data_IF_142009228497
#
_entry.id   IF_142009228497
#
_cell.length_a   1.000
_cell.length_b   1.000
_cell.length_c   1.000
_cell.angle_alpha   90.00
_cell.angle_beta   90.00
_cell.angle_gamma   90.00
#
_symmetry.space_group_name_H-M   'P 1'
#
loop_
_entity.id
_entity.type
_entity.pdbx_description
1 polymer ?
#
# COMPACT_ATOMS: atom_id res chain seq x y z
N UNK A 1 -6.31 -5.89 -21.04
CA UNK A 1 -7.16 -5.33 -19.97
C UNK A 1 -6.13 -4.73 -18.50
N UNK A 2 -6.60 -3.50 -18.32
CA UNK A 2 -5.33 -2.83 -17.07
C UNK A 2 -6.09 -3.27 -16.00
N UNK A 3 -4.96 -3.59 -15.20
CA UNK A 3 -5.50 -4.00 -13.37
C UNK A 3 -4.71 -3.25 -12.50
N UNK A 4 -5.56 -2.23 -11.91
CA UNK A 4 -5.29 -1.54 -10.79
C UNK A 4 -5.47 -2.19 -9.52
N UNK A 5 -4.59 -2.10 -8.89
CA UNK A 5 -4.69 -3.14 -7.45
C UNK A 5 -4.44 -2.30 -6.77
N UNK A 6 -5.20 -1.55 -5.56
CA UNK A 6 -5.15 -0.99 -4.12
C UNK A 6 -4.98 -1.81 -3.38
N UNK A 7 -3.47 -1.92 -2.62
CA UNK A 7 -2.75 -2.70 -1.31
C UNK A 7 -3.19 -1.94 -0.36
N UNK A 8 -3.96 -2.22 0.48
CA UNK A 8 -4.35 -1.73 2.17
C UNK A 8 -3.73 -2.42 2.90
N UNK A 9 -3.06 -1.27 3.59
CA UNK A 9 -2.17 -2.07 4.77
C UNK A 9 -2.12 -1.12 5.97
N UNK A 10 -2.03 -1.32 7.32
CA UNK A 10 -1.33 0.02 8.40
C UNK A 10 0.25 -0.12 7.86
N UNK A 11 1.47 0.71 8.98
CA UNK A 11 2.17 0.59 8.81
C UNK A 11 2.72 -0.59 9.55
N UNK A 12 4.50 -0.96 8.78
CA UNK A 12 4.89 -2.16 9.72
C UNK A 12 4.52 -4.20 8.94
N UNK A 13 4.15 -3.64 7.90
CA UNK A 13 3.31 -4.88 6.96
C UNK A 13 3.64 -5.67 5.90
N UNK A 14 4.97 -4.93 6.00
CA UNK A 14 6.18 -5.45 4.79
C UNK A 14 5.15 -5.15 3.33
N UNK A 15 4.60 -3.79 3.45
CA UNK A 15 3.86 -3.21 2.46
C UNK A 15 5.46 -2.93 1.28
N UNK A 16 6.28 -2.30 1.90
CA UNK A 16 7.31 -2.14 0.80
C UNK A 16 7.88 -3.22 0.04
N UNK A 17 8.19 -4.48 1.30
CA UNK A 17 8.42 -5.25 0.12
C UNK A 17 7.46 -6.31 -0.58
N UNK A 18 6.60 -6.11 -0.69
CA UNK A 18 5.17 -6.49 -1.40
C UNK A 18 5.10 -5.39 -2.59
N UNK A 19 5.23 -3.80 -2.19
CA UNK A 19 5.80 -3.34 -3.82
C UNK A 19 6.50 -3.50 -4.61
N UNK A 20 8.36 -4.19 -3.83
CA UNK A 20 9.09 -4.72 -4.48
C UNK A 20 8.99 -5.39 -5.50
N UNK A 21 7.98 -6.47 -4.67
CA UNK A 21 7.59 -7.90 -5.53
C UNK A 21 7.08 -7.64 -6.69
N UNK A 22 5.89 -6.71 -6.32
CA UNK A 22 5.11 -6.34 -7.78
C UNK A 22 6.42 -5.67 -8.49
N UNK A 23 7.46 -4.70 -8.60
CA UNK A 23 8.21 -3.73 -9.67
C UNK A 23 9.23 -4.78 -10.00
N UNK A 24 9.17 -5.88 -9.59
CA UNK A 24 10.14 -6.55 -10.14
C UNK A 24 9.35 -7.67 -11.33
N UNK A 25 8.21 -7.50 -11.83
CA UNK A 25 6.86 -7.58 -13.17
C UNK A 25 7.66 -6.60 -14.12
N UNK A 26 7.73 -6.84 -15.33
CA UNK A 26 8.14 -5.97 -16.86
C UNK A 26 6.52 -5.11 -16.82
N UNK A 27 5.35 -6.04 -16.50
CA UNK A 27 4.32 -5.79 -16.76
C UNK A 27 3.86 -4.38 -16.23
N UNK A 28 4.29 -4.11 -14.82
CA UNK A 28 3.85 -3.70 -13.65
C UNK A 28 4.34 -2.15 -13.27
N UNK A 29 3.48 -1.33 -13.24
CA UNK A 29 3.89 -0.46 -12.68
C UNK A 29 3.79 -0.18 -10.99
N UNK A 30 3.98 0.85 -10.56
CA UNK A 30 4.20 0.66 -8.43
C UNK A 30 4.17 2.56 -8.14
N UNK A 31 3.77 2.63 -7.28
CA UNK A 31 3.42 3.64 -6.61
C UNK A 31 3.32 3.56 -4.76
N UNK A 32 3.76 4.55 -4.25
CA UNK A 32 4.34 4.84 -3.04
C UNK A 32 4.08 5.74 -2.55
N UNK A 33 2.47 5.00 -1.55
CA UNK A 33 1.88 5.60 -0.32
C UNK A 33 1.36 6.98 -0.85
N UNK A 34 0.63 7.53 -1.82
CA UNK A 34 0.25 8.73 -2.59
C UNK A 34 -0.39 9.60 -1.81
N UNK A 35 -1.01 9.03 -1.18
CA UNK A 35 -1.77 10.30 0.07
C UNK A 35 -0.95 10.59 1.13
N UNK A 36 0.39 10.11 1.51
CA UNK A 36 1.13 10.56 2.39
C UNK A 36 1.26 11.80 2.92
N UNK A 37 1.64 12.80 1.95
CA UNK A 37 1.47 14.40 1.97
C UNK A 37 0.33 15.15 2.26
N UNK A 38 -0.60 14.40 1.30
CA UNK A 38 -1.92 15.07 1.92
C UNK A 38 -2.20 14.96 3.55
N UNK A 39 -2.51 13.46 3.73
CA UNK A 39 -2.91 13.09 5.11
C UNK A 39 -1.87 13.84 6.00
N UNK A 40 -0.15 14.18 5.81
CA UNK A 40 0.79 15.16 6.96
C UNK A 40 0.42 16.50 6.93
N UNK A 41 0.06 16.90 5.81
CA UNK A 41 -0.73 18.46 5.36
C UNK A 41 -1.83 18.73 6.38
N UNK A 42 -2.51 17.75 6.17
CA UNK A 42 -4.38 17.73 6.69
C UNK A 42 -4.43 17.30 8.24
N UNK A 43 -3.12 16.19 8.99
CA UNK A 43 -3.24 16.33 10.40
C UNK A 43 -2.16 16.91 10.98
N UNK A 44 -1.13 17.53 10.39
CA UNK A 44 -0.34 17.57 11.35
C UNK A 44 0.43 16.88 12.19
N UNK A 45 0.22 15.75 11.54
CA UNK A 45 1.37 14.54 12.22
C UNK A 45 2.85 14.69 12.11
N UNK A 46 3.77 15.14 12.99
CA UNK A 46 5.00 15.20 13.94
C UNK A 46 6.06 14.13 12.91
N UNK A 47 5.56 13.36 11.91
CA UNK A 47 6.46 12.56 11.33
C UNK A 47 7.99 12.76 10.90
N UNK A 48 8.88 12.14 10.60
CA UNK A 48 10.29 12.59 10.31
C UNK A 48 10.03 12.85 9.14
N UNK A 49 10.81 14.00 9.15
CA UNK A 49 10.80 14.32 7.14
C UNK A 49 8.92 15.30 6.94
N UNK A 50 8.69 15.29 7.60
CA UNK A 50 7.11 15.85 7.28
C UNK A 50 7.02 16.88 6.67
N UNK A 51 7.77 18.11 6.61
CA UNK A 51 7.96 19.76 5.38
C UNK A 51 8.19 18.92 4.26
N UNK A 52 9.22 18.05 4.46
CA UNK A 52 9.71 17.49 3.35
C UNK A 52 8.88 17.07 2.02
N UNK A 53 8.48 16.21 2.85
CA UNK A 53 7.12 15.13 2.11
C UNK A 53 6.05 16.33 1.50
N UNK A 54 5.78 16.76 2.42
CA UNK A 54 4.46 17.96 2.03
C UNK A 54 4.91 18.89 0.59
N UNK A 55 6.04 19.32 1.05
CA UNK A 55 6.65 19.96 -0.16
C UNK A 55 7.23 19.25 -1.33
N UNK A 56 7.29 17.97 -1.47
CA UNK A 56 7.14 16.54 -2.79
C UNK A 56 5.92 16.49 -3.07
N UNK A 57 5.23 16.44 -2.12
CA UNK A 57 4.22 15.59 -2.79
C UNK A 57 3.19 16.81 -3.52
N UNK A 58 2.03 16.11 -4.26
CA UNK A 58 0.48 16.20 -4.50
C UNK A 58 -0.27 16.15 -3.14
N UNK A 59 -0.69 17.20 -2.20
CA UNK A 59 -1.41 17.19 -1.20
C UNK A 59 -3.00 17.46 -1.38
N UNK A 60 -3.07 17.29 -2.73
CA UNK A 60 -4.73 17.52 -2.65
C UNK A 60 -5.42 16.57 -3.22
N UNK A 61 -6.12 15.60 -2.14
CA UNK A 61 -6.95 14.83 -2.37
C UNK A 61 -7.80 14.15 -3.31
N UNK A 62 -8.24 15.34 -3.88
CA UNK A 62 -8.90 14.76 -5.02
C UNK A 62 -7.74 14.72 -6.49
N UNK A 63 -7.11 15.61 -6.70
CA UNK A 63 -6.27 15.46 -7.31
C UNK A 63 -5.28 13.97 -7.31
N UNK A 64 -4.86 13.59 -6.26
CA UNK A 64 -4.48 12.05 -5.61
C UNK A 64 -4.93 11.33 -6.37
N UNK A 65 -6.67 11.46 -5.59
CA UNK A 65 -7.33 10.28 -6.01
C UNK A 65 -7.64 9.99 -8.12
N UNK A 66 -8.13 11.40 -8.48
CA UNK A 66 -7.76 10.99 -10.04
C UNK A 66 -6.46 10.84 -10.46
N UNK A 67 -5.30 11.19 -10.26
CA UNK A 67 -4.42 10.70 -10.31
C UNK A 67 -4.19 8.60 -10.60
N UNK A 68 -4.19 8.44 -9.44
CA UNK A 68 -4.55 7.06 -8.94
C UNK A 68 -5.82 6.23 -9.50
N UNK A 69 -6.51 6.95 -10.24
CA UNK A 69 -7.89 6.36 -11.02
C UNK A 69 -7.75 6.44 -12.60
N UNK A 70 -6.00 7.55 -12.57
CA UNK A 70 -6.13 7.62 -14.90
C UNK A 70 -5.67 6.61 -14.80
N UNK A 71 -4.66 7.13 -16.39
CA UNK A 71 -3.95 5.86 -17.10
C UNK A 71 -2.97 5.46 -16.37
N UNK A 72 -2.38 4.19 -16.27
CA UNK A 72 -1.46 3.48 -15.77
C UNK A 72 -0.38 3.78 -16.39
N UNK A 73 0.69 4.26 -15.04
CA UNK A 73 2.19 4.55 -15.77
C UNK A 73 2.68 3.80 -17.03
N UNK A 74 3.28 4.19 -17.54
CA UNK A 74 3.95 3.58 -19.05
C UNK A 74 3.36 2.38 -19.93
N UNK A 75 2.09 2.96 -19.98
CA UNK A 75 1.06 1.73 -20.36
C UNK A 75 1.39 0.46 -20.25
N UNK A 76 1.34 0.14 -18.61
CA UNK A 76 1.95 -1.42 -18.19
C UNK A 76 0.38 -2.00 -18.12
N UNK A 77 0.59 -3.18 -18.15
CA UNK A 77 -0.73 -3.81 -17.76
C UNK A 77 -1.40 -3.73 -16.61
N UNK A 78 -0.52 -4.11 -15.53
CA UNK A 78 -0.37 -3.83 -13.99
C UNK A 78 -0.21 -2.52 -13.26
N UNK A 79 -1.16 -2.19 -12.10
CA UNK A 79 -0.70 -0.91 -11.27
C UNK A 79 -0.65 -1.05 -10.47
N UNK A 80 0.51 -1.07 -9.63
CA UNK A 80 0.28 -1.45 -7.74
C UNK A 80 0.54 -0.46 -7.15
N UNK A 81 -0.72 -0.04 -6.45
CA UNK A 81 -0.37 1.32 -5.25
C UNK A 81 -0.47 0.54 -3.88
N UNK A 82 0.29 0.92 -3.08
CA UNK A 82 0.50 0.70 -1.72
C UNK A 82 0.05 2.10 -1.10
N UNK A 83 -1.22 1.47 -0.71
CA UNK A 83 -2.03 2.33 0.31
C UNK A 83 -1.84 2.47 1.88
N UNK A 84 -2.03 3.18 2.54
CA UNK A 84 -1.68 2.89 3.74
C UNK A 84 -3.16 3.23 4.64
N UNK A 85 -3.65 2.45 5.43
CA UNK A 85 -5.10 2.78 5.85
C UNK A 85 -5.10 4.00 6.81
N UNK A 86 -4.42 3.94 7.76
CA UNK A 86 -3.86 5.30 8.78
C UNK A 86 -4.14 6.54 7.77
N UNK A 87 -3.58 6.54 6.55
CA UNK A 87 -3.44 7.67 6.06
C UNK A 87 -4.73 8.69 5.52
N UNK A 88 -5.85 7.79 5.06
CA UNK A 88 -7.32 8.26 4.89
C UNK A 88 -7.90 9.15 5.74
N UNK A 89 -7.53 10.10 6.25
CA UNK A 89 -8.12 11.05 7.31
C UNK A 89 -8.96 12.01 6.36
N UNK A 90 -8.80 12.12 5.04
CA UNK A 90 -9.26 13.25 3.84
C UNK A 90 -10.80 13.01 3.94
N UNK A 91 -11.05 13.73 2.66
CA UNK A 91 -12.93 13.57 2.34
C UNK A 91 -12.52 12.44 1.13
N UNK A 92 -11.59 11.29 0.98
CA UNK A 92 -11.54 10.74 -0.16
C UNK A 92 -11.27 9.20 1.03
N UNK A 93 -12.01 8.00 0.37
CA UNK A 93 -11.57 7.19 1.10
C UNK A 93 -12.02 6.01 -0.10
N UNK A 94 -12.47 4.46 0.25
CA UNK A 94 -12.32 3.47 -0.45
C UNK A 94 -13.02 3.68 -1.49
N UNK A 95 -14.27 3.89 -1.21
CA UNK A 95 -15.32 4.26 -2.47
C UNK A 95 -15.07 4.68 -3.68
N UNK A 96 -13.97 6.05 -3.43
CA UNK A 96 -13.34 6.77 -4.57
C UNK A 96 -12.60 5.62 -5.79
N UNK A 97 -11.92 3.88 -5.45
CA UNK A 97 -11.79 3.26 -6.01
C UNK A 97 -12.52 2.16 -7.03
N UNK A 98 -13.57 2.43 -7.29
CA UNK A 98 -14.63 1.40 -7.19
C UNK A 98 -14.40 0.43 -8.35
N UNK A 99 -13.40 0.62 -9.31
CA UNK A 99 -12.30 -0.26 -10.53
C UNK A 99 -11.45 -0.67 -10.35
N UNK A 100 -11.01 -0.53 -8.60
CA UNK A 100 -9.48 -0.80 -8.28
C UNK A 100 -10.06 -2.45 -7.61
N UNK A 101 -9.02 -3.55 -8.00
CA UNK A 101 -8.52 -4.46 -6.83
C UNK A 101 -8.64 -4.22 -5.85
N UNK A 102 -9.38 -4.40 -4.93
CA UNK A 102 -8.96 -4.16 -3.35
C UNK A 102 -8.34 -5.25 -3.08
N UNK A 103 -7.05 -5.34 -2.27
CA UNK A 103 -6.39 -6.54 -1.58
C UNK A 103 -5.98 -6.06 -0.08
N UNK A 104 -6.22 -6.64 0.82
CA UNK A 104 -5.41 -6.06 2.19
C UNK A 104 -4.50 -6.64 2.77
N UNK A 105 -3.67 -6.29 3.23
CA UNK A 105 -2.05 -7.01 3.64
C UNK A 105 -2.08 -6.64 5.48
N UNK A 106 -2.45 -7.44 5.97
CA UNK A 106 -2.50 -7.83 7.59
C UNK A 106 -1.29 -8.04 7.81
N UNK A 107 -0.72 -7.95 9.24
CA UNK A 107 0.06 -8.53 10.44
C UNK A 107 -0.41 -8.69 11.52
N UNK A 108 0.16 -9.95 12.01
CA UNK A 108 -0.11 -9.94 13.80
C UNK A 108 0.02 -8.76 14.47
N UNK A 109 -0.87 -8.10 15.11
CA UNK A 109 -0.99 -6.80 15.58
C UNK A 109 0.36 -6.42 16.61
N UNK A 110 0.01 -7.91 17.33
CA UNK A 110 1.22 -7.51 18.66
C UNK A 110 2.89 -8.03 17.89
N UNK A 111 3.14 -7.84 16.62
CA UNK A 111 4.31 -8.00 15.87
C UNK A 111 4.64 -6.59 15.30
N UNK A 112 3.44 -6.20 14.93
CA UNK A 112 3.31 -4.75 14.44
C UNK A 112 3.35 -3.64 15.25
N UNK A 113 2.89 -3.84 16.44
CA UNK A 113 3.35 -2.43 17.45
C UNK A 113 4.25 -2.87 17.94
N UNK A 114 5.05 -3.85 18.39
CA UNK A 114 6.57 -3.90 18.73
C UNK A 114 7.24 -3.81 17.44
N UNK A 115 7.22 -3.27 16.15
CA UNK A 115 7.80 -2.82 15.27
C UNK A 115 7.68 -1.52 15.07
N UNK A 116 6.29 -1.13 15.43
CA UNK A 116 6.14 0.57 15.13
C UNK A 116 6.97 1.07 16.32
N UNK A 117 6.90 0.89 17.65
CA UNK A 117 7.25 1.52 18.99
C UNK A 117 8.98 1.79 18.80
N UNK A 118 9.63 1.00 17.86
CA UNK A 118 10.88 1.08 17.69
C UNK A 118 11.28 2.00 17.17
N UNK A 119 10.77 2.72 16.11
CA UNK A 119 10.57 3.97 15.61
C UNK A 119 9.94 5.11 15.54
N UNK A 120 8.58 4.51 16.13
CA UNK A 120 7.85 5.66 16.55
C UNK A 120 7.58 5.81 18.01
N UNK A 121 6.63 7.20 18.30
CA UNK A 121 5.93 6.82 19.41
C UNK A 121 4.86 6.52 19.16
N UNK A 122 3.86 5.73 19.86
CA UNK A 122 2.43 5.24 19.50
C UNK A 122 1.76 5.75 20.62
N UNK A 123 0.99 6.84 20.12
CA UNK A 123 -0.42 7.92 21.18
C UNK A 123 -1.18 7.18 20.77
N UNK A 124 -1.47 7.03 20.07
CA UNK A 124 -3.10 6.24 19.71
C UNK A 124 -3.25 4.82 18.39
N UNK A 125 -4.02 3.98 18.95
CA UNK A 125 -4.27 2.93 17.68
C UNK A 125 -4.48 3.59 16.47
N UNK A 126 -5.03 4.36 16.13
CA UNK A 126 -5.50 5.31 14.78
C UNK A 126 -4.35 4.99 14.05
N UNK A 127 -2.98 5.56 14.71
CA UNK A 127 -1.70 5.40 13.97
C UNK A 127 -1.48 4.22 13.48
N UNK A 128 -2.17 2.84 13.75
CA UNK A 128 -1.70 1.56 13.12
C UNK A 128 -2.63 1.18 12.42
N UNK A 129 -4.00 2.33 12.04
CA UNK A 129 -5.04 2.33 10.75
C UNK A 129 -5.81 1.07 10.86
N UNK A 130 -5.94 0.21 11.91
CA UNK A 130 -6.71 -1.42 11.99
C UNK A 130 -8.11 -1.06 11.43
N UNK A 131 -8.71 -0.48 12.51
CA UNK A 131 -9.93 0.17 12.59
C UNK A 131 -10.39 0.49 10.89
N UNK A 132 -9.51 0.87 10.35
CA UNK A 132 -10.17 1.55 9.09
C UNK A 132 -9.46 0.30 8.18
N UNK A 133 -8.86 0.06 8.29
CA UNK A 133 -8.34 -1.45 7.61
C UNK A 133 -9.92 -2.66 7.24
N UNK A 134 -10.00 -2.58 8.80
CA UNK A 134 -11.73 -3.75 8.97
C UNK A 134 -12.68 -3.41 8.28
N UNK A 135 -13.00 -1.82 8.66
CA UNK A 135 -14.27 -1.24 7.57
C UNK A 135 -13.95 -1.03 6.04
N UNK A 136 -12.64 -0.96 5.47
CA UNK A 136 -12.68 -0.99 4.08
C UNK A 136 -12.52 -2.64 3.82
N UNK A 137 -12.08 -3.57 4.47
CA UNK A 137 -12.36 -4.65 4.05
C UNK A 137 -13.95 -5.15 3.96
N UNK A 138 -14.70 -4.71 4.92
CA UNK A 138 -16.01 -5.24 5.54
C UNK A 138 -16.75 -4.22 4.05
N UNK A 139 -16.63 -3.73 3.66
CA UNK A 139 -17.27 -2.51 2.58
C UNK A 139 -16.66 -2.71 1.73
N UNK A 140 -15.73 -3.36 0.99
CA UNK A 140 -15.83 -4.16 -0.34
C UNK A 140 -15.93 -5.52 0.24
N UNK A 141 -15.83 -6.05 0.90
CA UNK A 141 -17.01 -7.55 0.89
C UNK A 141 -17.81 -7.89 0.51
N UNK A 142 -18.72 -6.67 1.24
CA UNK A 142 -19.69 -6.53 1.02
C UNK A 142 -20.64 -6.02 -0.36
N UNK A 143 -19.58 -5.26 -1.10
CA UNK A 143 -19.92 -4.72 -2.60
C UNK A 143 -19.66 -6.50 -3.40
N UNK A 144 -18.49 -6.85 -3.09
CA UNK A 144 -18.41 -8.13 -3.78
C UNK A 144 -19.41 -9.54 -3.64
N UNK A 145 -20.09 -9.29 -2.77
CA UNK A 145 -20.86 -10.03 -2.30
C UNK A 145 -20.02 -11.42 -1.55
N UNK A 146 -18.68 -11.35 -1.21
CA UNK A 146 -17.67 -12.41 -0.84
C UNK A 146 -16.45 -11.38 -0.28
N UNK A 147 -15.74 -12.20 0.65
CA UNK A 147 -14.59 -11.26 1.08
C UNK A 147 -13.51 -10.99 0.16
N UNK A 148 -13.11 -10.25 0.55
CA UNK A 148 -12.08 -9.05 -0.38
C UNK A 148 -10.55 -10.00 -0.35
N UNK A 149 -9.97 -10.10 -1.06
CA UNK A 149 -8.31 -10.39 -0.82
C UNK A 149 -7.95 -10.09 0.38
N UNK A 150 -7.29 -11.58 0.82
CA UNK A 150 -6.70 -10.64 2.38
C UNK A 150 -5.13 -11.67 2.22
N UNK A 151 -3.98 -10.93 2.41
CA UNK A 151 -2.53 -11.33 2.39
C UNK A 151 -2.69 -11.40 3.77
N UNK A 152 -1.75 -12.28 4.65
CA UNK A 152 -0.84 -12.74 5.64
C UNK A 152 0.31 -12.16 5.56
N UNK A 153 0.99 -11.24 5.98
CA UNK A 153 2.54 -11.17 5.93
C UNK A 153 3.23 -11.92 6.73
N UNK A 154 3.28 -12.78 7.83
CA UNK A 154 3.68 -13.94 8.17
C UNK A 154 3.75 -15.35 7.20
N UNK A 155 2.64 -15.74 6.91
CA UNK A 155 2.24 -16.46 6.09
C UNK A 155 3.15 -16.46 4.16
N UNK A 156 3.17 -14.93 3.84
CA UNK A 156 3.52 -14.62 2.74
C UNK A 156 4.99 -14.76 2.71
N UNK A 157 5.48 -14.89 4.20
CA UNK A 157 7.18 -15.19 4.48
C UNK A 157 7.68 -16.33 4.53
N UNK A 158 6.70 -17.06 4.75
CA UNK A 158 6.59 -18.20 5.12
C UNK A 158 7.02 -19.18 3.67
N UNK A 159 6.17 -18.58 2.89
CA UNK A 159 6.50 -19.56 1.58
C UNK A 159 5.68 -18.31 0.29
N UNK A 160 6.68 -17.67 0.18
CA UNK A 160 6.70 -16.49 -0.75
C UNK A 160 6.05 -16.55 -2.07
N UNK A 161 6.79 -17.96 -2.82
CA UNK A 161 5.83 -18.57 -4.42
C UNK A 161 4.16 -18.53 -3.95
N UNK A 162 4.41 -19.82 -3.29
CA UNK A 162 2.88 -19.76 -2.86
C UNK A 162 1.99 -18.85 -2.88
N UNK A 163 1.86 -18.12 -2.31
CA UNK A 163 0.85 -17.21 -1.45
C UNK A 163 0.98 -16.11 -2.47
N UNK A 164 1.74 -15.69 -3.31
CA UNK A 164 2.03 -15.05 -4.75
C UNK A 164 1.18 -15.51 -5.91
N UNK A 165 1.34 -16.42 -6.19
CA UNK A 165 0.43 -17.47 -7.17
C UNK A 165 -0.59 -17.10 -7.05
N UNK A 166 -1.11 -17.51 -5.29
CA UNK A 166 -2.51 -17.32 -4.53
C UNK A 166 -3.00 -16.11 -5.13
N UNK A 167 -2.35 -15.01 -4.89
CA UNK A 167 -2.96 -13.45 -5.17
C UNK A 167 -3.02 -13.20 -6.21
N UNK A 168 -2.11 -13.74 -7.30
CA UNK A 168 -2.02 -13.11 -8.57
C UNK A 168 -3.46 -13.86 -9.43
N UNK A 169 -4.05 -15.31 -8.89
CA UNK A 169 -4.97 -16.06 -9.20
C UNK A 169 -6.08 -15.37 -8.93
N UNK A 170 -6.36 -15.01 -8.08
CA UNK A 170 -7.18 -14.41 -6.46
C UNK A 170 -7.36 -12.53 -7.91
N UNK A 171 -6.81 -11.85 -8.06
CA UNK A 171 -6.70 -10.82 -8.75
C UNK A 171 -7.11 -10.92 -9.59
N UNK A 172 -6.33 -11.80 -10.73
CA UNK A 172 -7.00 -12.10 -11.63
C UNK A 172 -5.75 -11.53 -13.04
N UNK A 173 -4.19 -11.90 -12.28
CA UNK A 173 -3.53 -11.50 -12.85
C UNK A 173 -2.06 -12.76 -13.36
N UNK A 174 -1.76 -12.76 -14.26
CA UNK A 174 -0.57 -13.62 -14.71
C UNK A 174 0.20 -13.84 -13.37
N UNK A 175 0.87 -14.75 -13.17
CA UNK A 175 1.23 -14.92 -11.49
C UNK A 175 3.43 -14.73 -12.35
N UNK A 176 4.15 -13.86 -11.94
CA UNK A 176 5.40 -13.76 -12.83
C UNK A 176 6.94 -14.36 -11.50
N UNK A 177 7.09 -15.41 -12.08
CA UNK A 177 8.63 -15.56 -11.07
C UNK A 177 9.68 -14.16 -10.66
N UNK A 178 9.35 -13.61 -11.60
CA UNK A 178 10.71 -12.01 -11.31
C UNK A 178 10.02 -11.69 -9.82
N UNK A 179 8.87 -11.82 -9.49
CA UNK A 179 8.15 -11.40 -8.30
C UNK A 179 8.96 -11.97 -7.14
N UNK A 180 9.76 -12.78 -6.83
CA UNK A 180 10.25 -13.56 -5.79
C UNK A 180 11.88 -12.93 -5.82
N UNK A 181 12.54 -11.83 -6.83
CA UNK A 181 13.64 -11.13 -6.75
C UNK A 181 14.15 -9.84 -7.24
N UNK A 182 14.85 -8.75 -6.34
CA UNK A 182 14.45 -7.77 -6.95
C UNK A 182 16.06 -7.03 -6.32
N UNK A 183 17.07 -6.25 -6.90
CA UNK A 183 18.02 -5.77 -6.62
C UNK A 183 17.84 -5.09 -5.59
N UNK A 184 19.00 -5.16 -4.10
CA UNK A 184 19.09 -4.47 -2.75
C UNK A 184 19.54 -3.01 -3.28
N UNK A 185 19.28 -2.51 -2.75
CA UNK A 185 18.67 -0.78 -2.05
C UNK A 185 17.57 -0.13 -2.95
N UNK A 186 17.71 1.50 -3.00
CA UNK A 186 16.39 2.05 -3.46
C UNK A 186 16.01 1.43 -4.74
N UNK A 187 15.02 2.17 -4.20
CA UNK A 187 13.89 2.24 -5.95
C UNK A 187 13.82 3.34 -6.23
N UNK A 188 13.61 3.62 -7.56
CA UNK A 188 12.99 4.95 -8.52
C UNK A 188 11.82 5.16 -7.77
N UNK A 189 10.97 4.76 -7.18
CA UNK A 189 9.74 4.10 -7.21
C UNK A 189 9.20 4.56 -5.67
N UNK A 190 10.03 4.51 -5.14
CA UNK A 190 10.30 4.99 -3.22
C UNK A 190 10.09 6.12 -3.01
N UNK A 191 9.21 6.74 -2.38
CA UNK A 191 9.19 8.13 -1.81
C UNK A 191 10.33 8.60 -1.12
N UNK A 192 10.47 9.88 -1.05
CA UNK A 192 11.85 10.34 -0.15
C UNK A 192 11.86 10.09 1.12
N UNK A 193 10.89 9.95 1.77
CA UNK A 193 10.46 9.35 3.36
C UNK A 193 11.88 7.80 3.07
N UNK A 194 11.79 7.30 2.08
CA UNK A 194 12.89 5.51 2.58
C UNK A 194 14.44 5.96 2.64
N UNK A 195 14.61 7.42 2.72
CA UNK A 195 16.23 7.09 3.54
C UNK A 195 16.04 7.15 4.93
N UNK A 196 14.75 7.38 5.52
CA UNK A 196 14.80 7.28 6.69
C UNK A 196 13.69 6.10 7.37
N UNK A 197 13.03 5.79 6.38
CA UNK A 197 12.10 4.28 6.66
C UNK A 197 12.22 2.90 6.15
N UNK A 198 13.63 3.04 4.95
CA UNK A 198 13.38 1.85 4.55
C UNK A 198 15.39 0.87 5.00
N UNK A 199 15.78 2.20 5.15
CA UNK A 199 17.19 1.95 5.78
C UNK A 199 18.21 1.26 4.38
N UNK A 200 17.46 2.32 3.47
CA UNK A 200 17.97 2.38 1.67
C UNK A 200 19.45 2.51 1.73
#
# INVERSE_FOLDING_TARGET
>A
MTVRIAMWSGPRNISTAMMRSFSARADTAVTDEPFYGAYLKTTGEPHAMADAIIADMDCDWHSVAGTMRGDVPDGKAVWYQKHMSHHMEGPIGIDAFPDHVHVFLIRDPDLMVASYVQKNELKDAAQLGFARLVEYHDRISQRLGRPAPVVDSNRLLADPEAKLRALCAAIGIDWDPAMLRWPKGPHSADGIWASHWYNA
#
